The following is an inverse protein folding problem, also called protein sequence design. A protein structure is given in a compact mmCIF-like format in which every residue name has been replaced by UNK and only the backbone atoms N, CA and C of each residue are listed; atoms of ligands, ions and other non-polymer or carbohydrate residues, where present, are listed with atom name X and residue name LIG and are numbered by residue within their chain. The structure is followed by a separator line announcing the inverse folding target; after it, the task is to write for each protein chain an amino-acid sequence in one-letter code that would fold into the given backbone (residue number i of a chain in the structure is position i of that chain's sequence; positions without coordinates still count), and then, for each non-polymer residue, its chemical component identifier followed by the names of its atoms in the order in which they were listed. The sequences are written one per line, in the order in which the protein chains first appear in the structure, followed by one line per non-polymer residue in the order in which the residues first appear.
data_IF_448994471035
#
_entry.id   IF_448994471035
#
_cell.length_a   1.000
_cell.length_b   1.000
_cell.length_c   1.000
_cell.angle_alpha   90.00
_cell.angle_beta   90.00
_cell.angle_gamma   90.00
#
_symmetry.space_group_name_H-M   'P 1'
#
loop_
_entity.id
_entity.type
_entity.pdbx_description
1 polymer ?
#
# COMPACT_ATOMS: atom_id res chain seq x y z
N UNK A 1 0.89 -0.01 -9.68
CA UNK A 1 2.63 0.57 -9.09
C UNK A 1 2.95 1.38 -9.20
N UNK A 2 3.69 1.79 -8.12
CA UNK A 2 4.06 3.90 -8.27
C UNK A 2 5.58 3.23 -8.46
N UNK A 3 6.88 2.56 -8.66
CA UNK A 3 7.61 2.71 -8.61
C UNK A 3 8.32 1.40 -9.12
N UNK A 4 9.36 1.78 -10.47
CA UNK A 4 9.47 0.00 -11.46
C UNK A 4 10.84 -0.70 -11.00
N UNK A 5 11.48 0.90 -10.02
CA UNK A 5 13.60 0.59 -10.19
C UNK A 5 13.63 0.99 -8.27
N UNK A 6 14.22 0.13 -7.71
CA UNK A 6 14.57 0.21 -6.13
C UNK A 6 15.43 1.70 -5.92
N UNK A 7 15.84 1.78 -7.03
CA UNK A 7 16.83 3.19 -7.30
C UNK A 7 16.54 4.61 -7.71
N UNK A 8 14.83 4.38 -8.02
CA UNK A 8 14.27 5.68 -8.50
C UNK A 8 13.89 6.68 -7.14
N UNK A 9 14.48 7.74 -7.09
CA UNK A 9 14.01 8.51 -6.13
C UNK A 9 12.45 9.07 -6.70
N UNK A 10 12.16 9.30 -7.52
CA UNK A 10 10.82 9.57 -7.56
C UNK A 10 9.45 8.41 -7.85
N UNK A 11 8.78 8.83 -7.55
CA UNK A 11 7.44 8.00 -7.19
C UNK A 11 6.94 8.25 -8.70
N UNK A 12 6.89 7.07 -9.76
CA UNK A 12 6.26 7.27 -10.94
C UNK A 12 4.75 6.82 -11.09
N UNK A 13 3.81 6.87 -12.02
CA UNK A 13 2.75 6.70 -11.49
C UNK A 13 2.22 6.21 -12.96
N UNK A 14 1.93 4.85 -13.12
CA UNK A 14 1.69 4.22 -14.51
C UNK A 14 0.29 4.45 -14.37
N UNK A 15 -0.48 5.21 -15.45
CA UNK A 15 -1.87 4.95 -15.68
C UNK A 15 -2.57 3.37 -16.21
N UNK A 16 -1.89 2.45 -16.80
CA UNK A 16 -2.38 1.04 -16.81
C UNK A 16 -2.79 0.17 -15.68
N UNK A 17 -1.51 0.98 -14.76
CA UNK A 17 -1.86 0.05 -13.40
C UNK A 17 -2.29 0.49 -12.45
N UNK A 18 -2.39 2.39 -12.52
CA UNK A 18 -3.32 2.33 -11.50
C UNK A 18 -5.10 2.47 -12.56
N UNK A 19 -5.20 1.85 -13.01
CA UNK A 19 -6.93 1.46 -13.66
C UNK A 19 -7.16 0.37 -13.50
N UNK A 20 -5.81 -0.55 -13.29
CA UNK A 20 -5.83 -2.36 -12.84
C UNK A 20 -6.06 -2.06 -11.52
N UNK A 21 -5.72 -1.16 -10.37
CA UNK A 21 -6.24 -1.08 -8.94
C UNK A 21 -7.37 -0.89 -8.99
N UNK A 22 -7.63 0.16 -9.52
CA UNK A 22 -8.72 0.72 -9.76
C UNK A 22 -9.87 -0.24 -9.88
N UNK A 23 -9.74 -0.96 -11.07
CA UNK A 23 -10.91 -2.30 -11.05
C UNK A 23 -11.23 -2.67 -9.76
N UNK A 24 -10.22 -3.52 -9.49
CA UNK A 24 -10.10 -4.34 -8.58
C UNK A 24 -10.02 -4.03 -7.21
N UNK A 25 -10.22 -2.78 -6.90
CA UNK A 25 -10.89 -1.94 -6.02
C UNK A 25 -12.45 -1.82 -5.91
N UNK A 26 -13.16 -1.08 -7.26
CA UNK A 26 -14.09 -0.69 -7.38
C UNK A 26 -14.91 -2.42 -7.74
N UNK A 27 -14.00 -3.85 -7.89
CA UNK A 27 -14.98 -4.54 -8.22
C UNK A 27 -15.30 -5.87 -7.02
N UNK A 28 -14.36 -5.15 -5.83
CA UNK A 28 -14.26 -5.87 -4.36
C UNK A 28 -14.17 -5.46 -3.42
N UNK A 29 -14.49 -3.67 -3.40
CA UNK A 29 -14.86 -3.07 -2.22
C UNK A 29 -13.79 -3.19 -1.72
N UNK A 30 -12.65 -3.50 -2.07
CA UNK A 30 -11.19 -3.62 -1.18
C UNK A 30 -10.48 -2.06 -0.46
N UNK A 31 -10.23 -1.99 0.28
CA UNK A 31 -9.29 -1.06 0.96
C UNK A 31 -7.76 -1.20 0.91
N UNK A 32 -6.51 -0.25 0.82
CA UNK A 32 -5.55 -0.05 0.70
C UNK A 32 -4.85 0.25 1.99
N UNK A 33 -4.07 -0.45 2.44
CA UNK A 33 -2.86 -0.11 3.38
C UNK A 33 -1.40 -0.10 2.80
N UNK A 34 -1.01 1.04 3.44
CA UNK A 34 0.48 0.51 2.58
C UNK A 34 1.46 0.23 3.48
N UNK A 35 2.58 -0.31 3.32
CA UNK A 35 4.05 -1.21 4.11
C UNK A 35 4.87 -1.07 3.58
N UNK A 36 6.04 -0.99 4.07
CA UNK A 36 7.42 -0.94 3.54
C UNK A 36 8.09 0.30 3.37
N UNK A 37 8.05 0.38 2.25
CA UNK A 37 8.47 1.81 1.40
C UNK A 37 7.51 2.70 1.23
N UNK A 38 6.26 2.60 1.17
CA UNK A 38 5.01 3.08 0.53
C UNK A 38 4.64 3.86 1.92
N UNK A 39 4.86 3.59 2.91
CA UNK A 39 3.96 3.91 4.21
C UNK A 39 4.29 4.86 4.52
N UNK A 40 5.77 6.03 3.92
CA UNK A 40 6.33 7.09 4.08
C UNK A 40 5.02 8.48 3.07
N UNK A 41 4.50 7.60 2.56
CA UNK A 41 3.80 8.18 1.22
C UNK A 41 2.24 8.42 1.31
N UNK A 42 1.97 7.12 2.47
CA UNK A 42 0.64 7.47 2.77
C UNK A 42 -0.54 8.73 1.88
N UNK A 43 -0.49 9.95 2.35
CA UNK A 43 -1.24 11.12 2.13
C UNK A 43 -0.78 11.57 0.76
N UNK A 44 0.73 11.69 0.21
CA UNK A 44 0.82 11.37 -1.50
C UNK A 44 0.13 10.61 -2.37
N UNK A 45 -0.10 9.12 -1.79
CA UNK A 45 -0.09 8.26 -2.73
C UNK A 45 -1.53 8.40 -2.53
N UNK A 46 -2.46 9.01 -1.95
CA UNK A 46 -3.97 9.44 -1.58
C UNK A 46 -4.23 9.68 -2.51
N UNK A 47 -3.66 10.87 -2.40
CA UNK A 47 -4.04 12.25 -3.32
C UNK A 47 -3.81 11.51 -4.64
N UNK A 48 -2.81 11.11 -5.13
CA UNK A 48 -2.38 10.69 -6.45
C UNK A 48 -3.96 9.89 -6.77
N UNK A 49 -4.05 9.14 -6.18
CA UNK A 49 -5.18 7.56 -6.60
C UNK A 49 -6.62 8.20 -6.53
N UNK A 50 -6.61 9.64 -5.63
CA UNK A 50 -8.03 10.86 -6.19
C UNK A 50 -8.27 11.43 -7.67
N UNK A 51 -6.71 11.70 -7.42
CA UNK A 51 -6.59 12.57 -8.77
C UNK A 51 -6.62 11.72 -10.41
N UNK A 52 -6.32 10.23 -10.29
CA UNK A 52 -6.68 9.03 -11.07
C UNK A 52 -8.21 8.40 -11.13
N UNK A 53 -8.92 8.98 -10.18
CA UNK A 53 -10.44 8.47 -10.37
C UNK A 53 -10.57 7.08 -9.13
N UNK A 54 -9.61 7.16 -8.63
CA UNK A 54 -9.64 5.76 -7.44
C UNK A 54 -10.83 6.29 -5.99
N UNK A 55 -11.37 5.83 -5.74
CA UNK A 55 -12.56 5.85 -4.83
C UNK A 55 -11.57 6.97 -3.62
N UNK A 56 -12.60 8.14 -3.16
CA UNK A 56 -12.08 8.91 -1.96
C UNK A 56 -11.66 8.45 -0.69
N UNK A 57 -10.82 8.20 -0.13
CA UNK A 57 -10.55 7.60 0.71
C UNK A 57 -10.29 6.34 0.93
N UNK A 58 -9.53 5.34 0.20
CA UNK A 58 -9.52 4.27 -0.52
C UNK A 58 -7.89 3.88 0.03
N UNK A 59 -7.03 4.32 0.34
CA UNK A 59 -6.08 4.70 1.34
C UNK A 59 -6.37 4.82 2.94
N UNK A 60 -6.62 3.44 3.24
CA UNK A 60 -7.22 3.44 4.90
C UNK A 60 -6.05 3.67 5.79
N UNK A 61 -4.74 3.26 5.42
CA UNK A 61 -3.47 3.73 6.56
C UNK A 61 -2.25 2.97 6.09
N UNK A 62 -1.75 2.91 7.03
CA UNK A 62 0.17 1.95 6.71
C UNK A 62 0.50 1.47 7.98
N UNK A 63 0.85 0.06 7.94
CA UNK A 63 1.85 -0.66 8.84
C UNK A 63 2.79 0.34 9.66
N UNK A 64 2.81 -0.51 11.03
CA UNK A 64 3.36 0.52 11.97
C UNK A 64 5.06 0.17 11.85
N UNK A 65 6.48 0.97 11.86
CA UNK A 65 7.27 0.56 11.60
C UNK A 65 8.59 1.92 10.72
N UNK A 66 9.41 1.98 11.21
CA UNK A 66 10.38 2.68 10.19
C UNK A 66 10.23 2.29 8.41
N UNK A 67 10.18 3.11 7.75
CA UNK A 67 10.33 3.37 6.30
C UNK A 67 11.53 2.78 5.84
N UNK A 68 11.54 1.92 4.73
CA UNK A 68 12.84 1.30 3.95
C UNK A 68 13.20 2.06 3.01
N UNK A 69 13.57 3.25 3.31
CA UNK A 69 14.04 4.13 1.92
C UNK A 69 15.49 4.15 1.10
N UNK A 70 15.60 3.29 1.45
CA UNK A 70 17.11 1.78 1.21
C UNK A 70 17.01 1.37 0.31
N UNK A 71 18.12 0.85 -0.35
CA UNK A 71 18.15 -0.16 -1.43
C UNK A 71 17.25 -1.17 -1.55
N UNK A 72 15.80 -1.16 -1.75
CA UNK A 72 15.03 -2.61 -1.51
C UNK A 72 15.59 -3.95 -2.43
N UNK A 73 16.37 -3.90 -3.43
CA UNK A 73 16.47 -5.13 -3.51
C UNK A 73 17.07 -6.52 -2.73
N UNK A 74 17.98 -6.11 -2.16
CA UNK A 74 18.20 -7.56 -1.16
C UNK A 74 17.90 -7.15 -0.16
N UNK A 75 16.77 -6.87 0.61
CA UNK A 75 15.28 -7.48 1.24
C UNK A 75 13.80 -7.88 0.67
N UNK A 76 13.77 -7.65 -0.14
CA UNK A 76 12.08 -8.49 -1.01
C UNK A 76 12.48 -9.78 -0.82
N UNK A 77 13.62 -11.01 -1.26
CA UNK A 77 13.35 -12.33 -0.89
C UNK A 77 13.02 -12.97 0.47
N UNK A 78 13.21 -12.12 1.26
CA UNK A 78 12.79 -12.74 2.70
C UNK A 78 10.97 -11.72 3.32
N UNK A 79 10.88 -11.03 2.79
CA UNK A 79 10.29 -9.85 3.44
C UNK A 79 8.76 -10.42 3.59
N UNK A 80 7.75 -11.09 2.12
CA UNK A 80 6.36 -11.53 2.46
C UNK A 80 5.96 -12.00 3.26
N UNK A 81 6.48 -13.03 4.15
CA UNK A 81 5.62 -13.44 5.59
C UNK A 81 5.39 -12.44 6.20
N UNK A 82 6.60 -11.69 6.50
CA UNK A 82 6.72 -10.75 7.43
C UNK A 82 5.80 -9.40 7.35
N UNK A 83 5.46 -9.20 5.50
CA UNK A 83 4.32 -8.35 5.66
C UNK A 83 3.11 -8.34 5.61
N UNK A 84 3.19 -9.84 5.73
CA UNK A 84 1.24 -10.51 6.14
C UNK A 84 1.12 -10.22 7.31
N UNK A 85 1.78 -10.52 7.93
CA UNK A 85 1.84 -10.48 9.79
C UNK A 85 1.66 -8.95 10.33
N UNK A 86 2.69 -8.42 9.44
CA UNK A 86 2.31 -6.52 9.94
C UNK A 86 0.98 -5.78 9.61
N UNK A 87 0.82 -6.20 8.01
CA UNK A 87 -0.92 -6.23 7.91
C UNK A 87 -1.97 -6.82 8.45
N UNK A 88 -1.89 -8.03 9.01
CA UNK A 88 -3.06 -8.41 9.90
C UNK A 88 -2.95 -7.83 11.19
N UNK A 89 -1.67 -7.43 12.00
CA UNK A 89 -2.21 -6.51 13.13
C UNK A 89 -1.66 -5.44 12.81
N UNK A 90 -1.77 -4.47 12.01
CA UNK A 90 -2.41 -3.53 11.81
C UNK A 90 -3.27 -3.47 11.68
N UNK A 91 -4.41 -4.18 11.07
CA UNK A 91 -5.80 -4.24 10.88
C UNK A 91 -6.44 -4.89 12.15
N UNK A 92 -5.80 -5.67 13.11
CA UNK A 92 -5.90 -6.33 13.92
C UNK A 92 -6.29 -5.04 15.44
N UNK A 93 -5.08 -3.84 14.80
CA UNK A 93 -5.28 -2.97 15.99
C UNK A 93 -6.43 -1.97 15.38
N UNK A 94 -6.46 -1.89 14.44
CA UNK A 94 -6.95 -1.02 13.76
C UNK A 94 -8.78 -0.67 13.87
N UNK A 95 -8.69 -1.94 13.40
CA UNK A 95 -10.47 -2.55 13.12
C UNK A 95 -10.69 -3.13 14.39
N UNK A 96 -9.68 -3.84 15.44
CA UNK A 96 -10.72 -4.93 16.31
C UNK A 96 -9.67 -6.33 15.66
N UNK A 97 -10.62 -7.41 16.15
CA UNK A 97 -10.56 -9.07 15.77
C UNK A 97 -11.46 -9.16 15.02
N UNK A 98 -12.14 -9.81 14.07
CA UNK A 98 -13.01 -10.38 13.57
C UNK A 98 -13.66 -11.31 13.90
N UNK A 99 -14.21 -11.16 15.34
CA UNK A 99 -14.71 -12.64 15.71
C UNK A 99 -15.87 -13.11 15.14
N UNK A 100 -15.84 -13.69 13.91
CA UNK A 100 -16.39 -13.92 13.24
C UNK A 100 -17.80 -15.29 14.15
N UNK A 101 -18.98 -14.55 14.01
CA UNK A 101 -20.42 -15.58 14.58
C UNK A 101 -19.81 -16.87 13.52
#
# INVERSE_FOLDING_TARGET
VLNRTATAKQIIVEDDKVQRLHDIITSSDADIVLSSYWRSFERYIGYTFERHGLRKGCVVGRTAGEPHLGDSVAHDDKVHLARVLEIEDYLKRVYGIDEGD
#
